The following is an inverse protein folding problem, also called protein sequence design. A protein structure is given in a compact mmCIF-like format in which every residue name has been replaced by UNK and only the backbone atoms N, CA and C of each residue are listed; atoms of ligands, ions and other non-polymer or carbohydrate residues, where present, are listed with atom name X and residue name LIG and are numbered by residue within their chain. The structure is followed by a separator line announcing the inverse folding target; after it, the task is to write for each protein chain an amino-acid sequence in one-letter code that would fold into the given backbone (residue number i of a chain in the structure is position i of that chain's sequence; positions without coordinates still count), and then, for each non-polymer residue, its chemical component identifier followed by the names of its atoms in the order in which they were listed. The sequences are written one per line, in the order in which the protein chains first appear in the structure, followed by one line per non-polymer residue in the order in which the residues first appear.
data_IF_764478604425
#
_entry.id   IF_764478604425
#
_cell.length_a   1.000
_cell.length_b   1.000
_cell.length_c   1.000
_cell.angle_alpha   90.00
_cell.angle_beta   90.00
_cell.angle_gamma   90.00
#
_symmetry.space_group_name_H-M   'P 1'
#
loop_
_entity.id
_entity.type
_entity.pdbx_description
1 polymer ?
#
# COMPACT_ATOMS: atom_id res chain seq x y z
N UNK A 1 7.65 10.07 8.93
CA UNK A 1 7.59 9.83 7.54
C UNK A 1 6.77 10.52 7.30
N UNK A 2 6.52 11.17 5.94
CA UNK A 2 5.72 12.51 5.14
C UNK A 2 4.54 12.42 4.70
N UNK A 3 3.65 12.96 4.84
CA UNK A 3 2.11 12.90 4.77
C UNK A 3 1.80 13.17 3.06
N UNK A 4 0.93 12.32 2.66
CA UNK A 4 0.18 12.77 1.82
C UNK A 4 -1.32 13.64 1.62
N UNK A 5 -0.90 14.72 0.91
CA UNK A 5 -2.23 15.70 0.83
C UNK A 5 -3.22 14.89 -0.14
N UNK A 6 -4.32 15.36 0.27
CA UNK A 6 -5.44 14.87 -0.84
C UNK A 6 -4.91 14.75 -2.30
N UNK A 7 -4.88 13.90 -2.81
CA UNK A 7 -4.69 13.33 -4.31
C UNK A 7 -5.47 13.14 -5.47
N UNK A 8 -5.28 13.69 -6.20
CA UNK A 8 -6.51 13.17 -7.25
C UNK A 8 -5.83 11.84 -7.91
N UNK A 9 -6.72 10.92 -7.75
CA UNK A 9 -6.44 9.27 -8.23
C UNK A 9 -7.34 9.04 -9.05
N UNK A 10 -7.14 7.87 -10.00
CA UNK A 10 -8.00 7.20 -11.25
C UNK A 10 -8.96 5.79 -10.29
N UNK A 11 -9.75 6.02 -10.63
CA UNK A 11 -10.67 4.44 -10.75
C UNK A 11 -11.26 3.74 -11.75
N UNK A 12 -10.54 2.19 -11.58
CA UNK A 12 -11.35 1.35 -12.69
C UNK A 12 -11.55 0.46 -12.08
N UNK A 13 -12.67 0.01 -12.71
CA UNK A 13 -13.01 -1.53 -12.26
C UNK A 13 -12.41 -2.78 -13.38
N UNK A 14 -12.00 -3.51 -12.62
CA UNK A 14 -11.25 -5.19 -13.39
C UNK A 14 -12.81 -5.84 -13.22
N UNK A 15 -13.13 -6.43 -14.44
CA UNK A 15 -13.80 -7.50 -13.99
C UNK A 15 -13.52 -8.85 -14.81
N UNK A 16 -13.45 -9.83 -13.66
CA UNK A 16 -12.87 -10.83 -14.41
C UNK A 16 -14.16 -12.24 -13.97
N UNK A 17 -13.46 -12.92 -14.61
CA UNK A 17 -14.82 -14.02 -15.36
C UNK A 17 -15.31 -15.25 -14.25
N UNK A 18 -16.25 -15.56 -14.51
CA UNK A 18 -17.02 -17.20 -14.49
C UNK A 18 -18.29 -16.58 -13.87
N UNK A 19 -18.40 -15.35 -12.48
CA UNK A 19 -19.39 -14.86 -11.93
C UNK A 19 -19.46 -13.67 -11.65
N UNK A 20 -18.64 -13.31 -12.90
CA UNK A 20 -18.68 -11.50 -12.94
C UNK A 20 -18.21 -10.89 -11.27
N UNK A 21 -17.26 -10.88 -10.69
CA UNK A 21 -16.63 -10.25 -9.96
C UNK A 21 -16.21 -9.50 -10.13
N UNK A 22 -16.07 -7.96 -9.23
CA UNK A 22 -15.14 -6.89 -10.12
C UNK A 22 -14.26 -6.53 -8.85
N UNK A 23 -13.37 -6.28 -9.42
CA UNK A 23 -12.22 -5.34 -8.23
C UNK A 23 -11.84 -3.73 -8.51
N UNK A 24 -12.47 -3.05 -7.78
CA UNK A 24 -11.66 -1.35 -7.83
C UNK A 24 -10.72 -1.06 -8.07
N UNK A 25 -9.70 -0.55 -8.55
CA UNK A 25 -8.42 -0.48 -8.54
C UNK A 25 -8.04 1.33 -8.64
N UNK A 26 -7.82 1.83 -7.78
CA UNK A 26 -7.19 3.13 -7.51
C UNK A 26 -5.76 3.51 -8.06
N UNK A 27 -5.41 4.06 -8.69
CA UNK A 27 -4.40 4.13 -9.19
C UNK A 27 -4.17 5.79 -8.27
N UNK A 28 -2.56 6.05 -7.78
CA UNK A 28 -2.33 7.12 -6.93
C UNK A 28 -0.85 7.54 -7.01
N UNK A 29 -0.75 8.51 -7.38
CA UNK A 29 0.83 9.04 -6.85
C UNK A 29 1.21 9.19 -5.60
N UNK A 30 1.66 8.93 -5.06
CA UNK A 30 2.31 8.55 -3.76
C UNK A 30 3.33 10.19 -3.09
N UNK A 31 3.50 10.82 -2.16
CA UNK A 31 4.26 11.87 -1.69
C UNK A 31 4.15 13.45 -3.24
N UNK A 32 2.89 13.71 -3.71
CA UNK A 32 2.79 14.78 -4.26
C UNK A 32 1.65 15.45 -4.38
N UNK A 33 1.20 16.36 -4.51
CA UNK A 33 -0.05 17.28 -4.60
C UNK A 33 -0.33 17.16 -6.10
N UNK A 34 0.52 17.01 -7.31
CA UNK A 34 0.35 16.67 -8.55
C UNK A 34 0.28 15.30 -9.33
N UNK A 35 -0.62 14.68 -10.10
CA UNK A 35 -1.46 13.66 -10.57
C UNK A 35 0.37 13.41 -11.50
N UNK A 36 0.77 12.01 -11.80
CA UNK A 36 1.84 11.85 -12.39
C UNK A 36 3.14 12.44 -11.92
N UNK A 37 3.51 13.27 -11.01
CA UNK A 37 4.80 13.73 -9.93
C UNK A 37 5.03 12.90 -8.84
N UNK A 38 4.44 11.83 -8.50
CA UNK A 38 4.66 10.80 -7.03
C UNK A 38 5.48 9.68 -7.25
N UNK A 39 5.12 9.14 -6.83
CA UNK A 39 5.58 7.61 -6.57
C UNK A 39 4.15 6.73 -7.04
N UNK A 40 3.95 6.40 -8.22
CA UNK A 40 2.45 5.69 -8.49
C UNK A 40 2.88 4.14 -7.63
N UNK A 41 0.95 4.01 -6.97
CA UNK A 41 0.88 2.83 -6.50
C UNK A 41 -0.76 2.45 -7.10
N UNK A 42 -0.79 1.19 -7.38
CA UNK A 42 -2.38 0.96 -7.48
C UNK A 42 -2.96 -0.06 -6.05
N UNK A 43 -4.25 0.63 -6.05
CA UNK A 43 -4.82 0.42 -4.72
C UNK A 43 -6.46 -0.34 -5.50
N UNK A 44 -6.34 -1.62 -4.64
CA UNK A 44 -7.36 -2.79 -4.62
C UNK A 44 -8.10 -3.19 -3.27
N UNK A 45 -8.81 -2.33 -2.86
CA UNK A 45 -10.13 -2.93 -2.00
C UNK A 45 -10.87 -4.01 -2.24
N UNK A 46 -10.75 -5.11 -1.71
CA UNK A 46 -11.31 -6.58 -1.80
C UNK A 46 -11.97 -6.86 -0.82
N UNK A 47 -13.16 -7.24 -1.01
CA UNK A 47 -14.29 -8.16 -0.05
C UNK A 47 -13.89 -9.74 0.59
N UNK A 48 -13.32 -10.17 -0.30
CA UNK A 48 -12.05 -11.47 -0.13
C UNK A 48 -11.02 -11.70 -1.06
N UNK A 49 -10.15 -12.27 -0.67
CA UNK A 49 -9.12 -12.85 -0.84
C UNK A 49 -8.80 -13.19 -2.06
N UNK A 50 -8.52 -12.62 -3.63
CA UNK A 50 -8.68 -13.11 -4.90
C UNK A 50 -7.17 -14.06 -4.59
N UNK A 51 -7.11 -15.26 -5.35
CA UNK A 51 -5.87 -16.42 -5.34
C UNK A 51 -4.87 -15.35 -5.87
N UNK A 52 -3.45 -15.73 -4.77
CA UNK A 52 -2.21 -15.36 -5.39
C UNK A 52 -2.09 -14.88 -6.78
N UNK A 53 -2.20 -16.07 -7.59
CA UNK A 53 -2.03 -15.60 -8.84
C UNK A 53 -2.73 -14.64 -10.01
N UNK A 54 -3.78 -14.55 -9.25
CA UNK A 54 -4.96 -13.46 -9.70
C UNK A 54 -4.36 -12.16 -8.98
N UNK A 55 -3.91 -12.13 -8.27
CA UNK A 55 -3.08 -10.80 -7.74
C UNK A 55 -2.20 -10.47 -8.19
N UNK A 56 -1.26 -11.27 -8.67
CA UNK A 56 0.40 -11.42 -8.94
C UNK A 56 -0.37 -10.65 -10.71
N UNK A 57 -0.95 -11.12 -11.69
CA UNK A 57 -1.38 -10.97 -12.64
C UNK A 57 -2.10 -9.48 -13.01
N UNK A 58 -2.99 -9.22 -12.15
CA UNK A 58 -3.41 -7.35 -11.57
C UNK A 58 -2.24 -6.68 -11.93
N UNK A 59 -1.60 -7.28 -10.83
CA UNK A 59 -0.27 -6.31 -10.23
C UNK A 59 0.78 -6.03 -11.57
N UNK A 60 1.07 -7.34 -12.26
CA UNK A 60 1.94 -7.65 -13.48
C UNK A 60 1.15 -6.68 -14.61
N UNK A 61 -0.32 -6.34 -14.70
CA UNK A 61 -1.02 -5.44 -15.80
C UNK A 61 -1.05 -3.85 -15.74
N UNK A 62 -1.36 -3.56 -14.17
CA UNK A 62 -0.95 -2.27 -13.51
C UNK A 62 0.14 -1.96 -13.81
N UNK A 63 1.18 -2.88 -13.96
CA UNK A 63 2.56 -2.44 -14.29
C UNK A 63 3.31 -0.70 -13.59
N UNK A 64 2.94 -0.67 -12.38
CA UNK A 64 3.20 0.32 -11.46
C UNK A 64 4.19 -0.24 -10.41
N UNK A 65 4.87 0.47 -9.36
CA UNK A 65 6.25 -0.15 -8.72
C UNK A 65 5.35 -1.32 -7.95
N UNK A 66 4.06 -0.71 -7.07
CA UNK A 66 3.58 -1.69 -6.30
C UNK A 66 1.79 -1.58 -6.52
N UNK A 67 1.08 -2.74 -6.37
CA UNK A 67 -0.15 -2.79 -5.90
C UNK A 67 -0.75 -3.53 -4.78
N UNK A 68 -1.40 -2.29 -4.32
CA UNK A 68 -2.30 -3.01 -2.41
C UNK A 68 -3.02 -3.89 -2.82
N UNK A 69 -3.20 -4.73 -2.37
CA UNK A 69 -4.22 -5.55 -2.14
C UNK A 69 -4.99 -5.26 -0.55
N UNK A 70 -6.00 -4.76 -0.39
CA UNK A 70 -6.94 -4.28 0.87
C UNK A 70 -8.13 -4.93 1.02
N UNK A 71 -8.11 -6.19 2.11
CA UNK A 71 -9.12 -6.57 2.59
C UNK A 71 -10.07 -6.10 3.87
N UNK A 72 -11.56 -5.75 2.89
CA UNK A 72 -12.41 -4.78 3.79
C UNK A 72 -13.28 -5.29 4.58
N UNK A 73 -13.65 -4.85 5.47
CA UNK A 73 -14.18 -5.61 7.09
C UNK A 73 -12.99 -7.04 7.88
N UNK A 74 -12.32 -7.29 7.46
CA UNK A 74 -11.16 -7.33 8.69
C UNK A 74 -10.96 -6.37 9.37
N UNK A 75 -10.34 -7.03 10.93
CA UNK A 75 -10.21 -5.82 11.79
C UNK A 75 -9.41 -6.48 12.85
N UNK A 76 -7.56 -6.13 12.98
CA UNK A 76 -7.30 -5.24 11.77
C UNK A 76 -7.57 -5.16 10.50
N UNK A 77 -7.50 -4.43 9.70
CA UNK A 77 -7.21 -4.66 7.94
C UNK A 77 -6.13 -5.52 7.58
N UNK A 78 -6.59 -6.39 6.68
CA UNK A 78 -5.43 -7.25 6.28
C UNK A 78 -4.63 -6.59 4.75
N UNK A 79 -3.80 -6.52 4.90
CA UNK A 79 -3.28 -5.30 3.59
C UNK A 79 -1.71 -6.47 3.10
N UNK A 80 -1.57 -6.10 1.45
CA UNK A 80 -0.37 -7.35 0.89
C UNK A 80 -0.27 -6.32 -0.19
N UNK A 81 1.24 -6.56 -0.64
CA UNK A 81 1.94 -5.74 -1.42
C UNK A 81 2.48 -6.74 -3.10
N UNK A 82 2.05 -6.12 -3.93
CA UNK A 82 2.53 -6.97 -5.07
C UNK A 82 3.66 -6.28 -6.27
N UNK A 83 4.58 -5.81 -6.61
CA UNK A 83 5.31 -5.75 -8.05
C UNK A 83 5.05 -6.25 -8.90
N UNK A 84 5.39 -5.83 -10.19
CA UNK A 84 4.78 -6.74 -11.14
C UNK A 84 5.57 -8.33 -11.52
N UNK A 85 6.37 -8.38 -10.77
CA UNK A 85 6.84 -9.78 -10.30
C UNK A 85 7.03 -10.48 -9.40
N UNK A 86 6.48 -9.76 -8.11
CA UNK A 86 6.66 -10.76 -6.92
C UNK A 86 5.98 -10.01 -6.23
N UNK A 87 5.41 -11.15 -5.57
CA UNK A 87 4.76 -10.56 -3.78
C UNK A 87 6.17 -10.12 -3.00
N UNK A 88 6.06 -8.43 -2.54
CA UNK A 88 7.11 -7.97 -1.71
C UNK A 88 6.85 -8.04 -0.46
N UNK A 89 7.14 -8.16 0.71
CA UNK A 89 6.96 -8.11 2.44
C UNK A 89 6.97 -6.46 3.23
N UNK A 90 6.83 -5.63 2.35
CA UNK A 90 6.50 -4.33 2.92
C UNK A 90 7.08 -2.98 2.19
N UNK A 91 5.79 -2.65 2.03
CA UNK A 91 5.74 -1.58 1.18
C UNK A 91 5.16 0.08 1.58
N UNK A 92 6.46 0.99 2.03
CA UNK A 92 5.38 1.96 2.32
C UNK A 92 4.42 3.41 1.66
N UNK A 93 4.98 3.58 0.67
CA UNK A 93 4.21 4.49 -0.05
C UNK A 93 2.81 3.69 -0.92
N UNK A 94 2.62 2.66 -1.39
CA UNK A 94 1.49 1.82 -1.61
C UNK A 94 0.35 1.46 0.07
N UNK A 95 0.92 1.57 1.03
CA UNK A 95 0.57 1.84 1.98
C UNK A 95 -0.34 2.88 2.50
N UNK A 96 0.19 4.19 1.98
CA UNK A 96 0.37 5.73 2.61
C UNK A 96 -0.85 5.83 1.33
N UNK A 97 -0.74 5.04 -0.10
CA UNK A 97 -1.55 5.71 -1.14
C UNK A 97 -2.80 4.52 -0.49
N UNK A 98 -3.34 3.66 -0.12
CA UNK A 98 -4.15 2.68 0.65
C UNK A 98 -5.15 3.46 1.47
N UNK A 99 -4.06 3.98 2.47
CA UNK A 99 -4.79 4.51 3.67
C UNK A 99 -5.61 5.96 3.17
N UNK A 100 -5.34 6.37 2.05
CA UNK A 100 -5.53 7.75 1.22
C UNK A 100 -7.05 7.48 0.51
N UNK A 101 -6.73 6.57 0.22
CA UNK A 101 -8.57 5.81 -0.93
C UNK A 101 -9.24 5.24 0.40
N UNK A 102 -8.75 4.31 1.48
CA UNK A 102 -9.57 4.22 2.34
C UNK A 102 -9.97 5.33 3.34
N UNK A 103 -9.46 6.46 3.35
CA UNK A 103 -10.07 7.83 4.11
C UNK A 103 -10.83 8.66 3.35
N UNK A 104 -10.72 8.70 1.93
CA UNK A 104 -11.60 9.01 1.13
C UNK A 104 -12.89 9.04 0.88
N UNK A 105 -12.99 7.01 0.38
CA UNK A 105 -14.19 6.26 -0.33
C UNK A 105 -14.56 5.65 0.49
N UNK A 106 -14.20 4.90 1.46
CA UNK A 106 -15.03 3.46 2.21
C UNK A 106 -15.32 4.38 3.96
N UNK A 107 -14.61 4.94 4.09
CA UNK A 107 -14.55 5.01 5.91
C UNK A 107 -15.07 6.22 5.91
N UNK A 108 -16.19 6.54 6.05
CA UNK A 108 -17.06 7.85 6.29
C UNK A 108 -17.60 7.88 7.86
N UNK A 109 -16.63 7.82 8.57
CA UNK A 109 -16.79 7.76 9.91
C UNK A 109 -15.56 8.74 10.71
N UNK A 110 -16.04 9.19 11.67
CA UNK A 110 -14.98 10.16 12.43
C UNK A 110 -13.72 9.80 13.08
N UNK A 111 -13.30 8.20 12.51
CA UNK A 111 -12.45 7.72 13.22
C UNK A 111 -10.84 7.94 12.27
N UNK A 112 -10.08 8.80 12.67
CA UNK A 112 -8.93 9.34 11.88
C UNK A 112 -7.62 8.08 11.99
N UNK A 113 -7.93 6.91 12.20
CA UNK A 113 -6.92 6.19 12.40
C UNK A 113 -7.15 4.60 11.47
N UNK A 114 -6.21 3.92 11.11
CA UNK A 114 -6.68 2.59 10.70
C UNK A 114 -5.43 1.85 11.18
N UNK A 115 -5.83 0.72 11.36
CA UNK A 115 -5.04 -0.19 11.48
C UNK A 115 -4.54 -1.50 10.78
N UNK A 116 -3.57 -1.60 9.66
CA UNK A 116 -3.21 -2.67 9.00
C UNK A 116 -2.06 -3.67 9.59
N UNK A 117 -3.10 -5.21 9.35
CA UNK A 117 -2.10 -6.31 9.65
C UNK A 117 -1.07 -6.33 8.20
N UNK A 118 0.09 -7.23 8.38
CA UNK A 118 0.68 -7.89 7.01
C UNK A 118 1.25 -8.97 7.93
N UNK A 119 2.24 -9.62 6.98
CA UNK A 119 2.77 -10.66 7.45
C UNK A 119 4.03 -10.02 8.51
N UNK A 120 4.56 -9.21 8.38
CA UNK A 120 5.41 -8.57 9.11
C UNK A 120 4.67 -8.23 10.51
N UNK A 121 3.97 -7.66 10.80
CA UNK A 121 3.15 -7.00 11.98
C UNK A 121 2.33 -5.98 11.75
N UNK A 122 2.18 -5.30 12.28
CA UNK A 122 1.30 -4.04 11.82
C UNK A 122 1.80 -2.81 11.58
N UNK A 123 0.98 -1.71 10.88
CA UNK A 123 1.45 -0.67 10.49
C UNK A 123 0.01 0.30 11.37
N UNK A 124 0.16 1.52 11.68
CA UNK A 124 -1.15 2.24 11.98
C UNK A 124 -0.21 3.63 10.99
N UNK A 125 -2.07 3.83 10.04
CA UNK A 125 -2.02 5.45 9.34
C UNK A 125 -3.06 6.16 10.22
N UNK A 126 -2.82 6.85 10.21
CA UNK A 126 -3.78 8.95 11.00
C UNK A 126 -3.63 9.53 9.83
N UNK A 127 -5.25 10.39 10.05
CA UNK A 127 -5.33 10.99 9.47
C UNK A 127 -5.13 12.64 10.09
N UNK A 128 -4.57 13.04 9.70
CA UNK A 128 -4.68 14.71 10.49
C UNK A 128 -4.86 16.28 9.09
N UNK A 129 -5.47 16.53 9.76
CA UNK A 129 -6.09 17.47 8.59
C UNK A 129 -6.29 16.74 7.56
N UNK A 130 -5.14 17.28 6.20
CA UNK A 130 -5.19 16.64 4.87
C UNK A 130 -4.29 15.73 4.38
N UNK A 131 -3.18 15.15 5.40
CA UNK A 131 -2.11 14.54 5.73
C UNK A 131 -2.72 13.32 6.36
N UNK A 132 -1.90 12.12 5.46
CA UNK A 132 -2.10 10.92 6.21
C UNK A 132 -0.37 10.80 6.47
N UNK A 133 -0.33 9.67 7.90
CA UNK A 133 0.75 9.60 8.33
C UNK A 133 1.18 8.40 8.33
N UNK A 134 2.08 7.69 8.33
CA UNK A 134 2.24 6.40 8.84
C UNK A 134 3.38 5.91 10.00
N UNK A 135 2.87 5.33 10.74
CA UNK A 135 4.06 4.62 11.53
C UNK A 135 4.44 3.16 11.84
N UNK A 136 5.63 2.99 11.42
CA UNK A 136 6.02 1.37 11.29
C UNK A 136 6.73 1.22 12.40
N UNK A 137 6.69 -0.24 12.30
CA UNK A 137 7.71 -0.69 13.23
C UNK A 137 9.19 -0.41 13.15
N UNK A 138 9.89 -0.32 13.91
CA UNK A 138 11.21 0.30 14.54
C UNK A 138 12.28 -0.84 14.14
N UNK A 139 12.63 -1.37 13.53
CA UNK A 139 13.57 -2.48 13.21
C UNK A 139 15.19 -1.45 14.51
N UNK A 140 15.32 -2.47 15.36
CA UNK A 140 16.41 -2.05 16.53
C UNK A 140 17.57 -2.16 15.38
N UNK A 141 18.19 -0.83 15.67
CA UNK A 141 19.48 -1.10 14.85
C UNK A 141 21.01 -2.15 15.27
N UNK A 142 20.83 -3.44 14.56
CA UNK A 142 21.96 -4.34 14.56
C UNK A 142 23.26 -3.52 14.60
N UNK A 143 23.99 -4.11 16.07
CA UNK A 143 25.24 -3.66 16.66
C UNK A 143 26.00 -3.40 15.89
N UNK A 144 27.05 -2.46 15.98
CA UNK A 144 28.39 -2.47 15.19
C UNK A 144 29.61 -3.53 14.36
N UNK A 145 29.15 -4.55 14.76
CA UNK A 145 29.82 -5.48 14.73
C UNK A 145 30.24 -6.10 13.53
N UNK A 146 29.52 -5.86 12.40
CA UNK A 146 29.51 -6.29 11.42
C UNK A 146 29.92 -4.81 10.06
N UNK A 147 30.33 -3.82 10.85
CA UNK A 147 31.08 -2.57 9.63
C UNK A 147 32.44 -2.99 9.35
N UNK A 148 32.96 -3.58 10.24
CA UNK A 148 34.78 -4.55 9.60
C UNK A 148 34.36 -4.97 8.09
N UNK A 149 32.87 -5.61 7.25
CA UNK A 149 33.21 -5.75 5.99
C UNK A 149 32.79 -4.77 5.03
N UNK A 150 32.17 -3.61 5.20
CA UNK A 150 31.58 -2.28 4.21
C UNK A 150 33.30 -1.71 3.97
N UNK A 151 34.80 -1.37 5.15
CA UNK A 151 35.64 -1.09 4.58
C UNK A 151 35.95 -1.88 4.18
N UNK A 152 36.08 -2.96 3.43
CA UNK A 152 36.86 -3.77 2.92
C UNK A 152 36.04 -3.40 1.36
N UNK A 153 35.06 -2.80 1.20
CA UNK A 153 34.62 -2.67 0.03
C UNK A 153 34.17 -1.59 -0.74
N UNK A 154 35.62 -0.68 -0.30
CA UNK A 154 35.41 0.79 -0.25
C UNK A 154 36.73 1.38 -0.46
N UNK A 155 37.93 0.15 -0.37
CA UNK A 155 39.26 0.46 -1.10
C UNK A 155 39.40 -0.66 -2.72
#
# INVERSE_FOLDING_TARGET
MRALERVSYRSVQLVYTSDVKTIDIFQVDAFTKSIFKGNPAAVCPVLEWPSDALMQWIATENNVSETAFVLLGSNPLEIRWFSPTVEVDLCGHATLATARILFDEYLHTTEKTIIFQYKGGVIRASLEGELVYLDFPCDEPVSEKNISILNNVLE
#
